data_IF_194351982475
#
_entry.id   IF_194351982475
#
_cell.length_a   1.000
_cell.length_b   1.000
_cell.length_c   1.000
_cell.angle_alpha   90.00
_cell.angle_beta   90.00
_cell.angle_gamma   90.00
#
_symmetry.space_group_name_H-M   'P 1'
#
loop_
_entity.id
_entity.type
_entity.pdbx_description
1 polymer ?
#
# COMPACT_ATOMS: atom_id res chain seq x y z
N UNK A 1 12.68 -9.70 10.14
CA UNK A 1 10.91 -9.78 10.11
C UNK A 1 10.19 -9.32 9.09
N UNK A 2 9.35 -10.06 8.82
CA UNK A 2 8.59 -9.13 7.21
C UNK A 2 7.47 -7.99 8.11
N UNK A 3 6.83 -6.92 7.77
CA UNK A 3 6.27 -6.07 8.31
C UNK A 3 5.40 -5.75 6.91
N UNK A 4 3.72 -5.52 7.32
CA UNK A 4 2.72 -5.89 6.65
C UNK A 4 2.04 -4.37 7.18
N UNK A 5 2.21 -3.72 5.74
CA UNK A 5 1.32 -2.11 6.26
C UNK A 5 -0.42 -2.96 5.46
N UNK A 6 -1.00 -2.51 5.95
CA UNK A 6 -2.70 -2.93 5.60
C UNK A 6 -2.92 -1.12 5.38
N UNK A 7 -3.19 -0.34 4.46
CA UNK A 7 -3.93 0.80 4.40
C UNK A 7 -5.59 0.70 3.86
N UNK A 8 -5.99 1.39 4.33
CA UNK A 8 -7.70 1.07 3.74
C UNK A 8 -8.32 2.81 3.88
N UNK A 9 -8.78 3.06 2.35
CA UNK A 9 -9.14 4.19 2.11
C UNK A 9 -10.47 4.30 1.77
N UNK A 10 -10.84 5.28 1.65
CA UNK A 10 -12.04 5.49 0.71
C UNK A 10 -12.10 7.28 0.00
N UNK A 11 -11.79 7.28 -1.29
CA UNK A 11 -11.40 8.60 -1.83
C UNK A 11 -12.90 9.35 -2.21
N UNK A 12 -12.75 10.87 -1.86
CA UNK A 12 -13.85 11.93 -2.40
C UNK A 12 -14.35 11.38 -3.55
N UNK A 13 -15.46 12.52 -3.80
CA UNK A 13 -16.21 12.11 -5.48
C UNK A 13 -14.98 13.17 -6.31
N UNK A 14 -15.05 12.94 -7.54
CA UNK A 14 -14.60 13.65 -8.44
C UNK A 14 -13.00 13.50 -8.67
N UNK A 15 -12.24 12.90 -8.00
CA UNK A 15 -10.58 12.70 -7.42
C UNK A 15 -10.20 11.49 -7.82
N UNK A 16 -10.43 10.82 -9.20
CA UNK A 16 -10.12 9.48 -9.55
C UNK A 16 -9.28 9.17 -10.07
N UNK A 17 -9.44 10.36 -11.57
CA UNK A 17 -8.32 10.85 -12.46
C UNK A 17 -7.05 11.17 -11.47
N UNK A 18 -6.47 11.87 -11.01
CA UNK A 18 -5.90 12.62 -10.39
C UNK A 18 -4.82 11.44 -9.03
N UNK A 19 -6.26 11.40 -8.84
CA UNK A 19 -5.54 9.74 -7.85
C UNK A 19 -4.58 9.01 -8.66
N UNK A 20 -5.30 8.51 -9.52
CA UNK A 20 -4.84 6.99 -10.21
C UNK A 20 -3.50 7.69 -10.59
N UNK A 21 -3.08 8.69 -11.31
CA UNK A 21 -1.48 8.92 -11.38
C UNK A 21 -0.89 9.48 -10.31
N UNK A 22 -1.02 9.63 -9.24
CA UNK A 22 -0.57 9.18 -8.14
C UNK A 22 -0.51 7.87 -7.63
N UNK A 23 -1.26 7.07 -7.83
CA UNK A 23 -1.09 6.19 -7.22
C UNK A 23 0.02 5.26 -7.91
N UNK A 24 -0.18 5.32 -9.11
CA UNK A 24 0.76 4.47 -10.39
C UNK A 24 2.27 4.82 -9.52
N UNK A 25 2.41 6.31 -10.04
CA UNK A 25 3.70 7.08 -9.33
C UNK A 25 4.10 6.15 -8.19
N UNK A 26 3.24 6.28 -7.09
CA UNK A 26 3.71 5.06 -5.86
C UNK A 26 3.89 3.57 -6.04
N UNK A 27 3.20 3.34 -6.60
CA UNK A 27 3.29 2.07 -7.05
C UNK A 27 4.96 1.97 -8.23
N UNK A 28 5.20 2.38 -8.90
CA UNK A 28 6.52 2.55 -9.57
C UNK A 28 7.81 2.48 -8.27
N UNK A 29 7.80 3.74 -7.42
CA UNK A 29 8.63 4.29 -6.37
C UNK A 29 8.62 2.86 -5.56
N UNK A 30 7.53 2.40 -5.06
CA UNK A 30 7.87 1.43 -3.87
C UNK A 30 8.84 0.53 -4.42
N UNK A 31 8.50 0.04 -5.44
CA UNK A 31 8.91 -1.05 -6.37
C UNK A 31 10.73 -0.61 -6.33
N UNK A 32 11.45 0.47 -5.89
CA UNK A 32 12.62 0.74 -6.06
C UNK A 32 13.31 0.38 -4.47
N UNK A 33 11.82 0.50 -3.60
CA UNK A 33 12.74 0.50 -2.04
C UNK A 33 13.66 -0.82 -1.90
N UNK A 34 14.84 -0.82 -1.26
CA UNK A 34 15.53 -1.87 -0.54
C UNK A 34 14.69 -2.76 0.45
N UNK A 35 14.28 -4.00 0.20
CA UNK A 35 13.60 -5.13 1.13
C UNK A 35 11.69 -4.81 0.66
N UNK A 36 11.37 -3.80 -0.25
CA UNK A 36 10.30 -4.41 -1.00
C UNK A 36 9.76 -5.68 -1.52
N UNK A 37 8.73 -5.99 -1.06
CA UNK A 37 8.82 -7.78 -1.22
C UNK A 37 7.43 -7.92 -2.16
N UNK A 38 6.32 -7.19 -1.43
CA UNK A 38 5.25 -7.14 -2.69
C UNK A 38 4.09 -5.96 -2.61
N UNK A 39 3.01 -5.94 -3.20
CA UNK A 39 2.13 -4.78 -3.10
C UNK A 39 0.86 -5.86 -3.75
N UNK A 40 -0.69 -5.84 -3.16
CA UNK A 40 -1.53 -5.62 -3.55
C UNK A 40 -2.58 -4.74 -3.17
N UNK A 41 -3.71 -4.31 -4.31
CA UNK A 41 -4.59 -3.75 -4.41
C UNK A 41 -6.06 -4.40 -4.33
N UNK A 42 -7.15 -3.94 -3.27
CA UNK A 42 -7.62 -4.70 -3.39
C UNK A 42 -9.05 -3.89 -3.61
N UNK A 43 -10.27 -4.12 -4.06
CA UNK A 43 -11.82 -3.23 -4.15
C UNK A 43 -12.67 -3.75 -3.22
N UNK A 44 -12.85 -3.62 -2.20
CA UNK A 44 -14.40 -3.86 -2.01
C UNK A 44 -15.55 -3.47 -2.33
N UNK A 45 -16.64 -4.38 -2.36
CA UNK A 45 -18.06 -4.12 -2.83
C UNK A 45 -18.97 -2.73 -2.67
N UNK A 46 -18.34 -2.11 -1.09
CA UNK A 46 -19.07 -1.03 -1.00
C UNK A 46 -17.78 0.37 -0.96
N UNK A 47 -16.99 -0.09 -1.59
CA UNK A 47 -15.61 1.12 -2.47
C UNK A 47 -15.28 1.66 -1.62
N UNK A 48 -14.83 0.04 -0.49
CA UNK A 48 -13.84 0.36 0.20
C UNK A 48 -12.54 0.46 -0.46
N UNK A 49 -10.87 1.09 -0.32
CA UNK A 49 -9.72 0.54 -1.42
C UNK A 49 -8.82 -0.41 0.23
N UNK A 50 -8.27 -1.22 -0.33
CA UNK A 50 -7.52 -1.87 0.48
C UNK A 50 -6.24 -2.06 -0.06
N UNK A 51 -5.05 -1.58 0.03
CA UNK A 51 -4.16 -1.54 -0.17
C UNK A 51 -2.88 -2.59 1.10
N UNK A 52 -2.07 -3.74 0.24
CA UNK A 52 -1.44 -4.11 1.47
C UNK A 52 0.25 -4.64 0.82
N UNK A 53 0.84 -3.58 1.36
CA UNK A 53 2.29 -3.28 1.14
C UNK A 53 3.03 -4.42 1.85
N UNK A 54 4.38 -5.21 2.01
CA UNK A 54 5.30 -6.33 2.62
C UNK A 54 6.21 -5.52 2.36
N UNK A 55 7.30 -5.63 3.39
CA UNK A 55 8.76 -5.21 3.15
C UNK A 55 9.25 -5.96 4.56
N UNK A 56 10.33 -6.58 3.95
CA UNK A 56 11.25 -7.41 4.80
C UNK A 56 11.28 -7.13 6.06
N UNK A 57 11.44 -6.11 6.40
CA UNK A 57 11.77 -5.80 7.39
C UNK A 57 11.66 -4.19 8.02
N UNK A 58 11.48 -3.91 9.45
CA UNK A 58 10.70 -2.59 9.52
C UNK A 58 11.85 -1.27 9.03
N UNK A 59 13.27 -1.52 8.80
CA UNK A 59 13.79 -0.30 8.42
C UNK A 59 13.40 -0.34 6.66
N UNK A 60 13.28 -1.32 6.16
CA UNK A 60 12.64 -1.15 4.30
C UNK A 60 11.37 -0.22 4.63
N UNK A 61 10.25 -0.57 5.68
CA UNK A 61 9.29 0.11 5.92
C UNK A 61 8.98 1.40 6.00
N UNK A 62 10.12 1.90 6.83
CA UNK A 62 10.84 3.05 7.49
C UNK A 62 11.40 3.87 6.29
N UNK A 63 11.88 3.44 5.08
CA UNK A 63 12.31 4.16 4.30
C UNK A 63 11.48 4.34 2.88
N UNK A 64 10.00 3.58 3.32
CA UNK A 64 9.10 4.03 2.23
C UNK A 64 8.59 5.00 2.86
N UNK A 65 8.14 4.80 4.40
CA UNK A 65 7.44 5.81 4.83
C UNK A 65 7.74 7.72 4.97
N UNK A 66 9.66 7.33 4.92
CA UNK A 66 9.74 8.53 4.69
C UNK A 66 10.33 9.08 3.52
N UNK A 67 9.91 8.19 2.76
CA UNK A 67 10.50 8.35 0.78
C UNK A 67 9.63 10.07 0.80
N UNK A 68 10.58 10.55 0.00
CA UNK A 68 9.70 11.91 -0.46
C UNK A 68 9.18 12.36 -1.03
N UNK A 69 8.72 11.44 -1.93
CA UNK A 69 7.58 11.46 -3.03
C UNK A 69 6.36 10.96 -2.52
N UNK A 70 6.68 9.63 -1.68
CA UNK A 70 5.89 9.11 -0.37
C UNK A 70 5.07 10.00 0.45
N UNK A 71 5.81 10.74 0.98
CA UNK A 71 5.20 11.62 1.97
C UNK A 71 4.29 13.09 1.10
N UNK A 72 5.22 12.95 -0.29
CA UNK A 72 4.33 14.31 -0.23
C UNK A 72 2.46 13.71 -1.06
N UNK A 73 2.42 12.44 -1.81
CA UNK A 73 1.28 12.00 -1.92
C UNK A 73 0.62 11.85 -0.69
N UNK A 74 1.30 11.10 0.31
CA UNK A 74 0.39 11.70 2.02
C UNK A 74 -0.51 12.36 1.93
N UNK A 75 0.31 13.45 1.86
CA UNK A 75 -0.03 15.27 2.07
C UNK A 75 -1.09 15.62 1.17
N UNK A 76 -1.22 15.05 -0.53
CA UNK A 76 -2.10 15.05 -1.06
C UNK A 76 -3.60 14.40 -0.93
N UNK A 77 -2.91 13.07 -0.38
CA UNK A 77 -4.37 12.38 -0.26
C UNK A 77 -4.82 13.04 1.08
N UNK A 78 -4.38 13.38 2.39
CA UNK A 78 -5.18 14.19 3.34
C UNK A 78 -5.84 15.38 2.82
N UNK A 79 -5.01 16.21 2.08
CA UNK A 79 -5.74 17.40 1.76
C UNK A 79 -7.12 17.61 0.30
N UNK A 80 -6.70 16.21 -0.53
CA UNK A 80 -7.45 16.30 -1.77
C UNK A 80 -8.09 15.54 -1.88
N UNK A 81 -7.58 13.44 -1.75
CA UNK A 81 -8.16 12.95 -2.21
C UNK A 81 -8.64 11.77 -1.25
N UNK A 82 -8.53 11.83 0.20
CA UNK A 82 -8.91 10.63 1.00
C UNK A 82 -10.60 11.26 1.72
N UNK A 83 -11.62 10.69 1.45
CA UNK A 83 -12.61 10.98 2.88
C UNK A 83 -12.25 10.80 3.92
N UNK A 84 -11.32 9.54 4.17
CA UNK A 84 -10.87 8.73 5.49
C UNK A 84 -10.42 7.66 4.31
N UNK A 85 -9.27 7.62 5.78
CA UNK A 85 -8.77 6.02 6.02
C UNK A 85 -7.73 6.04 6.80
N UNK A 86 -7.19 4.90 6.96
CA UNK A 86 -7.07 3.95 8.18
C UNK A 86 -5.63 2.70 7.53
N UNK A 87 -4.57 3.10 8.66
CA UNK A 87 -3.01 2.81 8.08
C UNK A 87 -2.95 1.71 9.74
N UNK A 88 -2.69 -0.21 9.49
CA UNK A 88 -2.48 -0.88 10.60
C UNK A 88 -0.78 -0.91 10.12
N UNK A 89 0.64 -1.09 10.54
CA UNK A 89 1.51 -1.23 10.05
C UNK A 89 2.10 -2.60 11.23
N UNK A 90 1.67 -3.58 10.98
CA UNK A 90 2.27 -5.19 11.77
C UNK A 90 3.39 -5.92 11.46
N UNK A 91 3.65 -6.60 12.17
CA UNK A 91 4.58 -7.56 12.28
C UNK A 91 3.97 -8.62 11.73
N UNK A 92 4.65 -9.54 10.85
CA UNK A 92 4.16 -11.00 10.39
C UNK A 92 4.74 -11.97 11.35
N UNK A 93 3.73 -12.72 12.51
CA UNK A 93 4.25 -13.49 13.15
C UNK A 93 4.58 -15.00 12.44
N UNK A 94 3.42 -15.34 12.07
CA UNK A 94 3.32 -16.70 10.66
C UNK A 94 2.80 -16.29 9.88
N UNK A 95 3.20 -17.65 8.92
CA UNK A 95 3.01 -17.33 7.80
C UNK A 95 2.91 -18.85 6.98
N UNK A 96 1.64 -19.00 6.40
CA UNK A 96 1.16 -19.90 5.72
C UNK A 96 0.69 -20.39 4.44
N UNK A 97 1.25 -20.85 3.09
CA UNK A 97 0.67 -20.85 1.70
C UNK A 97 0.21 -22.31 1.94
N UNK A 98 -1.40 -22.34 1.03
CA UNK A 98 -1.46 -23.86 0.39
C UNK A 98 -1.84 -23.47 -1.46
N UNK A 99 -1.54 -24.12 -1.89
CA UNK A 99 -1.89 -24.53 -3.45
C UNK A 99 -2.21 -25.61 -3.66
N UNK A 100 -3.12 -25.97 -4.67
CA UNK A 100 -3.57 -26.66 -5.07
C UNK A 100 -3.08 -26.71 -6.71
N UNK A 101 -2.82 -26.35 -7.01
CA UNK A 101 -2.25 -25.88 -8.36
C UNK A 101 -1.12 -26.98 -8.78
N UNK A 102 -1.16 -27.74 -9.43
CA UNK A 102 -0.73 -28.90 -10.49
C UNK A 102 0.74 -28.53 -11.11
N UNK A 103 2.08 -28.72 -11.17
CA UNK A 103 2.82 -28.94 -11.89
C UNK A 103 2.59 -29.88 -12.62
N UNK A 104 2.79 -29.28 -13.90
CA UNK A 104 2.56 -30.20 -15.42
C UNK A 104 3.50 -30.35 -15.85
#
# INVERSE_FOLDING_TARGET
MVVVTVFRSRLREGVELDYQSVALEMERAVKTIDGFLDQRFYLADDGERVTIVRFRDWDSQRRWAEYPSHREAQRRGREEFYSWYDIEVCEERTSHEFSFLEES
#
